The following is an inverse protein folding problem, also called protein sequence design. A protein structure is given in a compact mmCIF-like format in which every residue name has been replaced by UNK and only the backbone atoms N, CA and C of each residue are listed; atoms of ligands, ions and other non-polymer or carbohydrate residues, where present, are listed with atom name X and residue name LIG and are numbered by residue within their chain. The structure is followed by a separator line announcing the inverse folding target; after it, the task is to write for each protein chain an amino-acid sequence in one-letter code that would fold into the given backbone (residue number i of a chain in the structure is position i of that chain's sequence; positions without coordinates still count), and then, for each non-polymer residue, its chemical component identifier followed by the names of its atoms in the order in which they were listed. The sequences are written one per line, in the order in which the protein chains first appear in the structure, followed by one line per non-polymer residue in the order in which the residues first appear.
data_IF_859861606839
#
_entry.id   IF_859861606839
#
_cell.length_a   1.000
_cell.length_b   1.000
_cell.length_c   1.000
_cell.angle_alpha   90.00
_cell.angle_beta   90.00
_cell.angle_gamma   90.00
#
_symmetry.space_group_name_H-M   'P 1'
#
loop_
_entity.id
_entity.type
_entity.pdbx_description
1 polymer ?
#
# COMPACT_ATOMS: atom_id res chain seq x y z
N UNK A 1 31.04 52.01 -30.91
CA UNK A 1 31.78 50.88 -30.82
C UNK A 1 32.15 50.57 -29.13
N UNK A 2 32.64 51.44 -27.95
CA UNK A 2 32.77 51.46 -26.61
C UNK A 2 31.50 51.27 -25.90
N UNK A 3 30.30 52.42 -26.47
CA UNK A 3 29.08 51.81 -25.66
C UNK A 3 28.68 50.76 -25.64
N UNK A 4 28.63 50.06 -26.93
CA UNK A 4 27.87 48.63 -27.30
C UNK A 4 28.94 48.09 -26.22
N UNK A 5 29.87 47.66 -26.25
CA UNK A 5 31.51 47.17 -25.15
C UNK A 5 30.64 47.53 -23.88
N UNK A 6 30.75 48.60 -23.42
CA UNK A 6 30.06 48.89 -21.83
C UNK A 6 28.78 48.43 -21.63
N UNK A 7 27.64 48.47 -22.66
CA UNK A 7 26.65 47.79 -22.10
C UNK A 7 26.20 46.28 -21.88
N UNK A 8 27.24 45.41 -22.99
CA UNK A 8 27.54 44.08 -22.62
C UNK A 8 28.44 43.92 -21.72
N UNK A 9 29.27 45.17 -20.69
CA UNK A 9 29.98 43.76 -19.69
C UNK A 9 28.99 44.74 -18.71
N UNK A 10 27.79 45.77 -18.61
CA UNK A 10 27.39 46.21 -17.45
C UNK A 10 26.06 44.83 -17.55
N UNK A 11 25.42 43.92 -19.06
CA UNK A 11 24.63 43.06 -18.85
C UNK A 11 25.51 42.05 -18.23
N UNK A 12 26.22 41.30 -18.32
CA UNK A 12 27.24 40.54 -17.75
C UNK A 12 27.50 40.94 -15.62
N UNK A 13 27.35 41.59 -15.64
CA UNK A 13 27.15 42.15 -13.89
C UNK A 13 28.40 42.85 -13.60
N UNK A 14 29.19 43.65 -14.60
CA UNK A 14 30.44 44.90 -14.50
C UNK A 14 29.98 45.97 -13.96
N UNK A 15 30.43 46.18 -13.18
CA UNK A 15 30.43 47.73 -12.28
C UNK A 15 31.32 48.44 -11.90
N UNK A 16 31.44 49.84 -11.69
CA UNK A 16 32.27 50.64 -11.60
C UNK A 16 32.21 50.68 -9.77
N UNK A 17 33.50 50.57 -9.52
CA UNK A 17 33.72 50.24 -7.67
C UNK A 17 33.82 51.72 -7.66
N UNK A 18 34.14 53.07 -8.07
CA UNK A 18 34.10 54.69 -7.34
C UNK A 18 32.36 54.61 -7.47
N UNK A 19 31.17 54.28 -8.00
CA UNK A 19 29.97 54.95 -7.93
C UNK A 19 29.24 53.20 -7.05
N UNK A 20 29.96 52.56 -7.23
CA UNK A 20 29.18 51.11 -6.92
C UNK A 20 29.05 50.16 -5.78
N UNK A 21 29.43 50.09 -4.60
CA UNK A 21 29.70 48.61 -3.49
C UNK A 21 28.65 47.86 -4.01
N UNK A 22 29.44 46.35 -4.16
CA UNK A 22 28.43 45.01 -3.66
C UNK A 22 28.66 44.45 -2.40
N UNK A 23 27.13 44.11 -1.72
CA UNK A 23 27.06 43.74 -0.59
C UNK A 23 26.43 42.58 -0.43
N UNK A 24 26.88 41.61 0.41
CA UNK A 24 25.79 40.30 0.35
C UNK A 24 26.16 39.64 1.78
N UNK A 25 25.32 39.37 2.32
CA UNK A 25 24.95 38.25 2.99
C UNK A 25 26.28 37.85 3.50
N UNK A 26 26.73 37.72 4.77
CA UNK A 26 28.45 37.19 5.15
C UNK A 26 28.01 35.59 5.43
N UNK A 27 26.58 35.05 5.88
CA UNK A 27 25.47 33.80 5.76
C UNK A 27 24.68 34.06 4.94
N UNK A 28 24.92 33.39 3.54
CA UNK A 28 24.59 32.89 2.26
C UNK A 28 24.40 31.82 2.12
N UNK A 29 23.06 30.70 1.32
CA UNK A 29 23.30 29.58 1.15
C UNK A 29 24.38 28.91 0.60
N UNK A 30 25.12 30.42 -0.32
CA UNK A 30 26.25 29.71 -1.12
C UNK A 30 27.47 29.30 -0.05
N UNK A 31 27.82 30.09 0.85
CA UNK A 31 28.56 30.21 1.91
C UNK A 31 28.60 29.02 2.72
N UNK A 32 27.11 28.83 3.23
CA UNK A 32 26.70 27.63 3.96
C UNK A 32 27.31 26.22 3.25
N UNK A 33 26.58 26.20 1.66
CA UNK A 33 26.99 24.91 1.36
C UNK A 33 28.33 24.56 1.33
N UNK A 34 29.59 25.78 0.75
CA UNK A 34 30.53 26.01 0.70
C UNK A 34 31.48 24.91 2.00
N UNK A 35 30.47 25.30 3.13
CA UNK A 35 31.20 25.27 4.44
C UNK A 35 30.57 23.56 4.60
N UNK A 36 29.85 23.25 4.44
CA UNK A 36 29.15 21.68 5.06
C UNK A 36 30.14 20.91 3.84
N UNK A 37 30.31 20.97 2.52
CA UNK A 37 31.13 20.53 1.65
C UNK A 37 32.54 20.26 1.99
N UNK A 38 33.39 21.31 3.01
CA UNK A 38 34.57 20.72 3.21
C UNK A 38 34.11 20.18 4.70
N UNK A 39 33.21 20.49 5.33
CA UNK A 39 33.13 19.42 6.86
C UNK A 39 33.25 18.10 6.40
N UNK A 40 31.74 18.22 5.45
CA UNK A 40 32.23 16.39 4.66
C UNK A 40 33.69 15.76 4.21
N UNK A 41 34.21 17.25 3.34
CA UNK A 41 35.58 16.69 3.12
C UNK A 41 36.32 16.38 3.96
N UNK A 42 36.79 17.33 5.17
CA UNK A 42 37.51 16.61 6.47
C UNK A 42 36.83 15.70 7.03
N UNK A 43 35.69 15.10 7.49
CA UNK A 43 34.89 14.07 7.84
C UNK A 43 35.87 13.07 6.92
N UNK A 44 35.16 12.73 5.71
CA UNK A 44 35.88 11.73 5.13
C UNK A 44 37.18 11.29 5.24
N UNK A 45 38.23 12.67 4.62
CA UNK A 45 39.81 12.42 4.86
C UNK A 45 40.24 12.13 6.13
N UNK A 46 39.89 12.28 7.73
CA UNK A 46 39.67 11.83 8.92
C UNK A 46 39.31 10.50 8.82
N UNK A 47 38.47 10.20 8.18
CA UNK A 47 38.04 8.38 8.24
C UNK A 47 38.61 7.60 7.34
N UNK A 48 39.27 7.84 6.23
CA UNK A 48 40.48 7.49 5.33
C UNK A 48 41.59 7.39 6.08
N UNK A 49 42.25 8.33 6.95
CA UNK A 49 43.16 8.50 7.76
C UNK A 49 43.18 7.56 8.89
N UNK A 50 41.88 7.38 9.65
CA UNK A 50 41.76 6.66 10.85
C UNK A 50 41.94 4.81 10.42
N UNK A 51 40.88 4.68 8.98
CA UNK A 51 41.22 3.55 8.21
C UNK A 51 42.54 2.78 8.21
N UNK A 52 42.78 4.02 7.00
CA UNK A 52 44.29 3.69 6.48
C UNK A 52 46.04 3.31 7.95
N UNK A 53 45.65 4.39 9.17
CA UNK A 53 45.94 4.11 10.63
C UNK A 53 45.78 2.02 10.62
N UNK A 54 44.67 2.12 10.95
CA UNK A 54 44.27 0.38 10.92
C UNK A 54 44.56 -0.67 10.32
N UNK A 55 44.63 -0.49 8.92
CA UNK A 55 45.11 -1.11 7.81
C UNK A 55 46.58 -1.68 7.74
N UNK A 56 47.15 -0.63 8.79
CA UNK A 56 48.84 -0.54 8.66
C UNK A 56 48.79 -1.21 10.05
N UNK A 57 48.21 -1.48 10.94
CA UNK A 57 48.27 -1.97 12.56
C UNK A 57 47.93 -3.39 12.17
N UNK A 58 46.99 -3.62 10.76
CA UNK A 58 46.87 -4.96 11.00
C UNK A 58 47.82 -5.86 10.09
N UNK A 59 48.48 -5.38 8.92
CA UNK A 59 49.49 -5.45 8.15
C UNK A 59 50.75 -5.87 9.15
N UNK A 60 51.07 -5.05 10.15
CA UNK A 60 51.79 -5.18 10.68
C UNK A 60 51.50 -6.92 11.76
N UNK A 61 50.26 -7.58 11.68
CA UNK A 61 50.26 -8.61 12.74
C UNK A 61 50.10 -8.09 14.14
N UNK A 62 49.36 -6.52 14.49
CA UNK A 62 48.86 -6.47 15.63
C UNK A 62 47.67 -6.76 15.61
N UNK A 63 46.75 -6.99 16.82
CA UNK A 63 45.81 -7.48 17.37
C UNK A 63 44.63 -5.45 16.88
N UNK A 64 43.77 -6.32 16.46
CA UNK A 64 42.63 -4.96 16.37
C UNK A 64 42.58 -4.25 17.69
N UNK A 65 42.76 -2.72 17.34
CA UNK A 65 42.16 -1.75 18.62
C UNK A 65 40.96 -2.05 18.65
N UNK A 66 40.86 -1.78 19.80
CA UNK A 66 39.45 -1.92 20.62
C UNK A 66 38.63 -0.90 20.68
N UNK A 67 38.83 0.29 19.89
CA UNK A 67 37.84 1.39 18.82
C UNK A 67 37.04 0.85 17.58
N UNK A 68 37.53 -0.49 16.83
CA UNK A 68 37.00 -1.28 15.90
C UNK A 68 35.72 -1.82 16.71
N UNK A 69 35.53 -3.07 18.23
CA UNK A 69 35.10 -3.25 18.43
C UNK A 69 33.83 -2.63 18.93
N UNK A 70 34.52 -0.97 19.68
CA UNK A 70 33.29 -0.18 19.61
C UNK A 70 31.99 0.54 18.35
N UNK A 71 32.90 0.47 17.18
CA UNK A 71 32.25 0.50 16.12
C UNK A 71 31.60 -0.80 15.48
N UNK A 72 32.58 -1.77 15.58
CA UNK A 72 31.52 -2.90 15.31
C UNK A 72 30.24 -3.04 16.40
N UNK A 73 30.25 -2.39 17.41
CA UNK A 73 29.47 -2.80 18.44
C UNK A 73 28.01 -1.71 18.15
N UNK A 74 28.10 -0.41 17.09
CA UNK A 74 27.52 -0.01 16.53
C UNK A 74 26.29 -0.59 15.33
N UNK A 75 27.37 -1.78 14.72
CA UNK A 75 26.64 -2.25 13.72
C UNK A 75 26.11 -3.21 14.64
N UNK A 76 24.15 -3.20 14.46
CA UNK A 76 23.69 -4.18 15.42
C UNK A 76 24.06 -5.48 15.14
N UNK A 77 24.37 -6.09 16.49
CA UNK A 77 25.07 -7.06 16.72
C UNK A 77 24.91 -8.42 16.09
N UNK A 78 25.43 -9.29 15.61
CA UNK A 78 25.01 -10.41 14.68
C UNK A 78 23.68 -11.36 15.50
N UNK A 79 23.51 -11.07 16.90
CA UNK A 79 22.58 -11.87 17.89
C UNK A 79 21.46 -10.75 17.96
N UNK A 80 21.49 -9.43 17.58
CA UNK A 80 20.88 -8.62 17.55
C UNK A 80 19.73 -8.68 15.88
N UNK A 81 20.29 -8.99 15.11
CA UNK A 81 20.11 -9.16 13.90
C UNK A 81 18.98 -10.34 13.89
N UNK A 82 19.90 -11.79 14.06
CA UNK A 82 19.33 -12.79 14.46
C UNK A 82 18.13 -12.65 15.33
N UNK A 83 17.97 -11.75 16.11
CA UNK A 83 16.35 -11.65 17.19
C UNK A 83 15.55 -10.92 16.46
N UNK A 84 15.88 -9.96 15.74
CA UNK A 84 15.07 -9.15 15.35
C UNK A 84 14.50 -10.17 13.84
N UNK A 85 14.67 -10.79 13.29
CA UNK A 85 14.25 -11.53 12.43
C UNK A 85 13.84 -12.80 12.81
N UNK A 86 14.22 -13.10 13.94
CA UNK A 86 13.21 -14.16 14.75
C UNK A 86 11.90 -13.12 15.34
N UNK A 87 12.20 -12.36 15.75
CA UNK A 87 10.71 -11.26 15.64
C UNK A 87 10.07 -11.10 14.59
N UNK A 88 10.62 -10.55 13.37
CA UNK A 88 9.41 -10.49 11.90
C UNK A 88 8.99 -12.01 11.68
N UNK A 89 9.28 -12.99 11.24
CA UNK A 89 9.33 -14.33 10.85
C UNK A 89 8.07 -15.08 12.09
N UNK A 90 8.11 -14.47 13.43
CA UNK A 90 6.90 -14.66 14.62
C UNK A 90 5.63 -13.69 14.20
N UNK A 91 5.90 -12.46 13.54
CA UNK A 91 5.13 -11.82 13.20
C UNK A 91 3.93 -12.09 12.07
N UNK A 92 5.35 -12.52 11.13
CA UNK A 92 4.78 -13.30 9.78
C UNK A 92 3.48 -14.36 9.98
N UNK A 93 4.04 -15.45 11.08
CA UNK A 93 3.86 -16.40 11.13
C UNK A 93 2.20 -16.23 12.45
N UNK A 94 2.32 -15.23 13.06
CA UNK A 94 0.85 -14.61 13.67
C UNK A 94 -0.23 -13.83 12.75
N UNK A 95 0.37 -12.97 11.48
CA UNK A 95 -0.04 -12.81 10.47
C UNK A 95 -0.82 -14.11 9.25
N UNK A 96 -0.24 -14.83 9.57
CA UNK A 96 -0.78 -15.88 8.30
C UNK A 96 -1.70 -16.61 9.06
N UNK A 97 -1.32 -17.13 10.75
CA UNK A 97 -2.33 -17.70 11.24
C UNK A 97 -3.20 -16.46 11.34
N UNK A 98 -3.51 -15.12 11.63
CA UNK A 98 -4.87 -14.69 11.33
C UNK A 98 -5.89 -14.30 10.29
N UNK A 99 -4.57 -14.56 9.03
CA UNK A 99 -5.47 -14.78 7.73
C UNK A 99 -6.12 -16.11 7.70
N UNK A 100 -5.62 -17.34 7.91
CA UNK A 100 -6.25 -18.40 8.15
C UNK A 100 -7.52 -18.37 8.91
N UNK A 101 -7.68 -18.24 10.23
CA UNK A 101 -8.39 -17.81 11.08
C UNK A 101 -9.70 -16.90 9.87
N UNK A 102 -9.13 -16.40 9.64
CA UNK A 102 -10.47 -14.87 9.11
C UNK A 102 -10.97 -15.64 8.23
N UNK A 103 -9.75 -16.84 7.17
CA UNK A 103 -10.42 -17.35 5.90
C UNK A 103 -11.56 -18.88 6.35
N UNK A 104 -11.24 -19.07 7.61
CA UNK A 104 -11.86 -20.43 8.01
C UNK A 104 -13.49 -19.47 8.24
N UNK A 105 -13.19 -18.96 9.69
CA UNK A 105 -14.74 -18.09 9.38
C UNK A 105 -15.33 -17.57 9.12
N UNK A 106 -15.04 -16.79 7.58
CA UNK A 106 -15.64 -16.42 6.74
C UNK A 106 -16.21 -17.84 5.57
N UNK A 107 -15.78 -18.76 5.68
CA UNK A 107 -16.29 -20.14 5.21
C UNK A 107 -16.97 -20.45 5.76
N UNK A 108 -16.99 -20.97 7.37
CA UNK A 108 -18.21 -21.30 8.32
C UNK A 108 -18.92 -20.09 8.39
N UNK A 109 -18.87 -19.40 7.93
CA UNK A 109 -20.40 -18.09 8.06
C UNK A 109 -20.91 -18.46 6.13
N UNK A 110 -20.13 -18.15 5.27
CA UNK A 110 -21.26 -18.88 4.24
C UNK A 110 -21.59 -19.61 4.41
N UNK A 111 -21.08 -20.85 4.72
CA UNK A 111 -22.04 -22.17 4.63
C UNK A 111 -23.24 -22.18 5.61
N UNK A 112 -23.19 -21.77 6.54
CA UNK A 112 -24.41 -21.09 7.61
C UNK A 112 -25.28 -20.49 6.48
N UNK A 113 -24.77 -19.28 5.77
CA UNK A 113 -25.69 -18.45 5.43
C UNK A 113 -26.44 -19.32 4.32
N UNK A 114 -25.67 -20.07 3.64
CA UNK A 114 -26.09 -21.53 2.23
C UNK A 114 -27.21 -22.12 3.25
N UNK A 115 -26.85 -22.86 4.09
CA UNK A 115 -27.87 -23.96 4.82
C UNK A 115 -28.98 -23.30 5.33
N UNK A 116 -28.91 -21.86 5.82
CA UNK A 116 -30.05 -21.26 6.35
C UNK A 116 -30.93 -20.74 5.45
N UNK A 117 -30.33 -20.07 3.92
CA UNK A 117 -31.20 -19.18 3.45
C UNK A 117 -31.43 -19.55 1.83
N UNK A 118 -31.21 -20.29 1.56
CA UNK A 118 -30.36 -21.11 0.55
C UNK A 118 -29.54 -20.50 -0.67
N UNK A 119 -28.73 -19.46 -0.11
CA UNK A 119 -27.75 -18.46 -1.10
C UNK A 119 -26.53 -18.95 -0.63
N UNK A 120 -25.16 -18.93 -1.64
CA UNK A 120 -24.39 -19.11 -1.56
C UNK A 120 -23.80 -17.63 -1.79
N UNK A 121 -23.18 -16.60 -1.03
CA UNK A 121 -22.61 -15.40 -1.44
C UNK A 121 -21.04 -15.56 -1.15
N UNK A 122 -20.88 -15.01 -2.46
CA UNK A 122 -19.27 -15.11 -2.62
C UNK A 122 -18.90 -13.52 -3.01
N UNK A 123 -17.50 -13.16 -3.28
CA UNK A 123 -17.10 -11.80 -2.76
C UNK A 123 -16.23 -12.11 -4.26
N UNK A 124 -16.92 -11.29 -5.43
CA UNK A 124 -16.16 -10.16 -6.57
C UNK A 124 -15.21 -9.67 -6.30
N UNK A 125 -14.66 -9.49 -7.64
CA UNK A 125 -13.06 -8.14 -7.35
C UNK A 125 -13.67 -6.36 -7.50
N UNK A 126 -14.83 -6.35 -7.44
CA UNK A 126 -15.47 -4.93 -7.17
C UNK A 126 -16.44 -4.38 -6.52
N UNK A 127 -16.76 -5.01 -4.96
CA UNK A 127 -17.26 -4.75 -4.15
C UNK A 127 -18.79 -5.50 -4.32
N UNK A 128 -18.88 -6.55 -5.78
CA UNK A 128 -19.67 -7.28 -6.21
C UNK A 128 -19.77 -8.06 -5.34
N UNK A 129 -20.75 -8.73 -5.37
CA UNK A 129 -21.71 -10.30 -4.54
C UNK A 129 -22.26 -10.70 -5.40
N UNK A 130 -21.69 -12.22 -5.68
CA UNK A 130 -22.44 -13.00 -6.58
C UNK A 130 -23.30 -13.57 -5.24
N UNK A 131 -24.65 -13.83 -5.45
CA UNK A 131 -25.32 -14.71 -4.99
C UNK A 131 -25.65 -16.62 -6.29
N UNK A 132 -25.69 -17.07 -5.30
CA UNK A 132 -25.88 -18.57 -6.33
C UNK A 132 -26.67 -19.09 -5.27
N UNK A 133 -27.51 -19.66 -5.84
CA UNK A 133 -29.07 -19.99 -5.15
C UNK A 133 -28.50 -21.96 -5.05
N UNK A 134 -29.10 -22.49 -3.98
CA UNK A 134 -28.93 -23.99 -3.84
C UNK A 134 -29.73 -24.63 -4.98
N UNK A 135 -31.13 -24.21 -5.22
CA UNK A 135 -32.22 -24.77 -6.25
C UNK A 135 -31.60 -24.16 -7.52
N UNK A 136 -30.71 -23.49 -8.39
CA UNK A 136 -30.04 -22.87 -9.14
C UNK A 136 -30.85 -23.92 -10.45
N UNK A 137 -31.48 -23.83 -11.33
CA UNK A 137 -31.53 -24.96 -12.32
C UNK A 137 -30.47 -24.95 -13.41
N UNK A 138 -29.78 -23.98 -13.27
CA UNK A 138 -28.06 -24.16 -14.43
C UNK A 138 -26.83 -24.08 -13.60
N UNK A 139 -26.12 -24.45 -13.72
CA UNK A 139 -24.64 -23.76 -13.26
C UNK A 139 -23.96 -22.25 -13.37
N UNK A 140 -24.69 -21.67 -14.48
CA UNK A 140 -24.15 -20.09 -14.62
C UNK A 140 -25.63 -19.24 -13.88
N UNK A 141 -26.51 -19.56 -13.35
CA UNK A 141 -27.06 -18.79 -12.79
C UNK A 141 -26.69 -18.16 -11.64
N UNK A 142 -27.05 -17.02 -11.81
CA UNK A 142 -26.30 -16.26 -10.69
C UNK A 142 -26.61 -14.55 -10.38
N UNK A 143 -26.99 -14.13 -9.50
CA UNK A 143 -27.37 -13.02 -9.07
C UNK A 143 -26.27 -12.05 -8.94
N UNK A 144 -25.82 -10.89 -9.20
CA UNK A 144 -25.33 -10.51 -8.74
C UNK A 144 -25.40 -8.70 -8.30
N UNK A 145 -24.52 -8.75 -7.07
CA UNK A 145 -25.00 -7.14 -6.15
C UNK A 145 -23.59 -6.22 -6.61
N UNK A 146 -24.02 -5.17 -6.26
CA UNK A 146 -23.03 -4.24 -6.26
C UNK A 146 -23.12 -3.14 -4.89
N UNK A 147 -22.31 -3.30 -4.11
CA UNK A 147 -22.58 -1.96 -2.71
C UNK A 147 -22.45 -1.22 -3.37
N UNK A 148 -23.24 -0.24 -3.64
CA UNK A 148 -23.56 1.81 -3.87
C UNK A 148 -23.69 2.40 -2.70
N UNK A 149 -23.00 3.30 -2.54
CA UNK A 149 -22.52 4.21 -1.47
C UNK A 149 -21.49 4.49 -0.62
N UNK A 150 -21.11 5.13 0.10
CA UNK A 150 -19.86 4.99 1.04
C UNK A 150 -19.52 3.88 1.75
N UNK A 151 -20.96 3.24 2.43
CA UNK A 151 -20.82 2.25 3.59
C UNK A 151 -21.36 0.31 2.72
N UNK A 152 -21.36 0.77 1.28
CA UNK A 152 -21.79 -0.28 1.09
C UNK A 152 -23.70 -0.48 1.99
N UNK A 153 -24.38 0.69 2.10
CA UNK A 153 -25.67 0.74 2.69
C UNK A 153 -26.84 0.48 1.45
N UNK A 154 -26.26 0.70 0.45
CA UNK A 154 -27.68 0.34 -0.58
C UNK A 154 -26.65 -1.07 -1.35
N UNK A 155 -27.71 -1.61 -2.06
CA UNK A 155 -27.59 -2.83 -3.17
C UNK A 155 -27.95 -3.27 -4.33
N UNK A 156 -27.46 -2.46 -5.30
CA UNK A 156 -27.57 -2.70 -6.25
C UNK A 156 -27.79 -3.95 -7.26
N UNK A 157 -28.95 -4.32 -7.75
CA UNK A 157 -28.88 -5.72 -8.59
C UNK A 157 -28.57 -5.54 -9.93
N UNK A 158 -27.34 -6.02 -10.58
CA UNK A 158 -26.49 -6.15 -12.03
C UNK A 158 -27.65 -7.03 -12.97
N UNK A 159 -27.37 -6.66 -13.87
CA UNK A 159 -28.03 -7.24 -14.66
C UNK A 159 -27.16 -8.53 -15.34
N UNK A 160 -27.34 -9.50 -15.06
CA UNK A 160 -27.23 -11.21 -15.42
C UNK A 160 -28.28 -11.58 -16.54
N UNK A 161 -27.76 -12.64 -17.02
CA UNK A 161 -28.72 -13.89 -18.05
C UNK A 161 -29.78 -14.25 -17.13
N UNK A 162 -29.50 -14.49 -15.71
CA UNK A 162 -30.49 -15.21 -14.57
C UNK A 162 -31.37 -14.24 -14.39
N UNK A 163 -30.83 -12.91 -14.39
CA UNK A 163 -31.56 -11.60 -13.43
C UNK A 163 -32.92 -11.22 -14.98
N UNK A 164 -32.30 -11.79 -15.74
CA UNK A 164 -33.19 -11.33 -17.16
C UNK A 164 -34.50 -12.18 -17.36
N UNK A 165 -34.31 -13.53 -17.01
CA UNK A 165 -35.39 -14.42 -16.31
C UNK A 165 -36.62 -14.29 -15.25
N UNK A 166 -36.06 -14.03 -14.27
CA UNK A 166 -36.68 -13.13 -12.65
C UNK A 166 -37.77 -11.55 -13.06
N UNK A 167 -37.35 -11.04 -14.33
CA UNK A 167 -37.73 -9.58 -14.38
C UNK A 167 -38.73 -9.36 -13.68
N UNK A 168 -40.06 -9.96 -13.66
CA UNK A 168 -41.12 -9.83 -12.68
C UNK A 168 -41.39 -9.84 -11.53
N UNK A 169 -40.45 -10.85 -11.26
CA UNK A 169 -40.61 -10.57 -9.61
C UNK A 169 -39.18 -9.34 -8.98
N UNK A 170 -38.25 -8.95 -9.77
CA UNK A 170 -37.25 -7.71 -9.47
C UNK A 170 -38.42 -6.84 -9.92
N UNK A 171 -39.40 -5.98 -11.00
CA UNK A 171 -39.66 -5.45 -10.71
C UNK A 171 -40.91 -4.95 -9.42
N UNK A 172 -41.61 -6.42 -9.05
CA UNK A 172 -42.64 -5.98 -7.53
C UNK A 172 -41.36 -5.98 -6.30
N UNK A 173 -40.72 -6.55 -6.40
CA UNK A 173 -40.07 -6.63 -5.26
C UNK A 173 -38.54 -5.89 -4.96
N UNK A 174 -38.03 -5.52 -6.20
CA UNK A 174 -37.26 -4.76 -5.83
C UNK A 174 -37.44 -3.09 -6.41
N UNK A 175 -38.33 -2.92 -7.27
CA UNK A 175 -38.87 -1.59 -8.05
C UNK A 175 -39.99 -1.46 -6.76
N UNK A 176 -41.21 -1.68 -6.50
CA UNK A 176 -41.99 -1.07 -5.70
C UNK A 176 -41.94 -1.49 -3.99
N UNK A 177 -41.36 -2.73 -4.39
CA UNK A 177 -41.13 -2.54 -2.37
C UNK A 177 -39.84 -2.03 -1.66
N UNK A 178 -39.25 -2.28 -2.59
CA UNK A 178 -37.50 -1.55 -2.45
C UNK A 178 -36.80 -2.55 -1.06
N UNK A 179 -37.41 -3.97 -2.09
CA UNK A 179 -36.84 -4.78 -0.41
C UNK A 179 -35.92 -6.24 -0.78
N UNK A 180 -34.55 -6.55 -0.93
CA UNK A 180 -33.87 -7.42 -1.21
C UNK A 180 -34.15 -8.99 -0.91
N UNK A 181 -34.45 -8.37 0.99
CA UNK A 181 -34.74 -9.89 1.53
C UNK A 181 -36.16 -10.21 1.01
N UNK A 182 -37.32 -9.68 0.42
CA UNK A 182 -38.33 -9.98 0.17
C UNK A 182 -38.04 -10.42 -1.56
N UNK A 183 -37.23 -9.78 -2.28
CA UNK A 183 -37.06 -11.05 -3.54
C UNK A 183 -36.13 -11.84 -3.41
N UNK A 184 -35.09 -12.18 -2.67
CA UNK A 184 -34.53 -13.46 -2.77
C UNK A 184 -35.58 -14.33 -1.93
N UNK A 185 -36.55 -14.17 -0.81
CA UNK A 185 -37.55 -15.03 -0.37
C UNK A 185 -38.25 -15.52 -1.49
N UNK A 186 -39.10 -14.35 -2.05
CA UNK A 186 -40.24 -15.10 -3.14
C UNK A 186 -39.33 -15.90 -4.37
N UNK A 187 -37.68 -15.48 -4.61
CA UNK A 187 -36.84 -16.12 -5.88
C UNK A 187 -36.80 -17.54 -5.11
N UNK A 188 -36.70 -17.61 -3.74
CA UNK A 188 -36.52 -19.18 -3.41
C UNK A 188 -37.26 -19.96 -3.32
N UNK A 189 -38.76 -19.68 -3.11
CA UNK A 189 -39.59 -20.07 -3.15
C UNK A 189 -40.15 -20.57 -4.38
N UNK A 190 -40.01 -20.07 -5.34
CA UNK A 190 -40.29 -20.09 -6.57
C UNK A 190 -39.24 -21.38 -7.40
N UNK A 191 -38.06 -21.19 -7.07
CA UNK A 191 -37.14 -21.70 -7.50
C UNK A 191 -37.25 -23.30 -6.97
N UNK A 192 -37.43 -23.44 -5.98
CA UNK A 192 -37.68 -24.53 -4.98
C UNK A 192 -39.07 -25.23 -5.68
N UNK A 193 -40.43 -24.38 -5.67
CA UNK A 193 -41.00 -24.87 -6.49
C UNK A 193 -40.38 -25.53 -7.79
N UNK A 194 -40.00 -24.85 -8.81
CA UNK A 194 -39.55 -25.40 -10.04
C UNK A 194 -39.08 -26.66 -9.84
N UNK A 195 -37.86 -27.13 -9.09
CA UNK A 195 -37.37 -27.91 -8.69
C UNK A 195 -38.22 -29.31 -8.24
N UNK A 196 -39.20 -28.77 -7.45
CA UNK A 196 -39.72 -30.32 -6.50
C UNK A 196 -40.96 -30.26 -7.51
N UNK A 197 -41.56 -30.00 -8.57
CA UNK A 197 -42.40 -29.81 -9.49
C UNK A 197 -41.99 -30.94 -11.18
N UNK A 198 -40.57 -31.01 -11.01
CA UNK A 198 -40.00 -31.42 -12.17
C UNK A 198 -39.98 -33.12 -11.53
#
# INVERSE_FOLDING_TARGET
MLEAQLERLTLQGDYDQSKTKVLHMSLNPASVARQRLREDHNQLQAECERLRGLLRTMERGGTVPADLEATAASLPSSKEVAELRKQVESAELKNQRLKEVFQTKIQEFRKACYTLTGYQIDITTENQYRLTSLYAEHQGDCLIFKATGPSGSKMQLLETEFSRTVGELIEVHLRRQDSIPAFLSSLTLELFSRQTMA
#
